data_IF_070247848618
#
_entry.id   IF_070247848618
#
_cell.length_a   1.000
_cell.length_b   1.000
_cell.length_c   1.000
_cell.angle_alpha   90.00
_cell.angle_beta   90.00
_cell.angle_gamma   90.00
#
_symmetry.space_group_name_H-M   'P 1'
#
loop_
_entity.id
_entity.type
_entity.pdbx_description
1 polymer ?
#
# COMPACT_ATOMS: atom_id res chain seq x y z
N UNK A 1 1.25 12.14 -23.52
CA UNK A 1 1.11 11.55 -25.15
C UNK A 1 0.23 10.64 -23.53
N UNK A 2 -1.03 10.19 -24.02
CA UNK A 2 -1.99 9.48 -23.27
C UNK A 2 -1.63 8.15 -23.79
N UNK A 3 -2.29 7.37 -22.82
CA UNK A 3 -1.71 5.89 -22.40
C UNK A 3 -2.50 5.27 -23.42
N UNK A 4 -2.13 4.04 -24.45
CA UNK A 4 -3.15 3.38 -25.03
C UNK A 4 -4.08 2.56 -24.43
N UNK A 5 -3.38 2.13 -23.13
CA UNK A 5 -4.22 1.58 -22.08
C UNK A 5 -4.02 1.55 -20.85
N UNK A 6 -4.91 1.78 -19.95
CA UNK A 6 -5.02 2.15 -18.40
C UNK A 6 -4.01 0.61 -17.70
N UNK A 7 -4.15 -0.60 -18.54
CA UNK A 7 -4.21 -1.65 -17.82
C UNK A 7 -2.79 -2.55 -18.19
N UNK A 8 -1.45 -3.42 -17.73
CA UNK A 8 -0.45 -3.16 -18.83
C UNK A 8 -0.87 -4.62 -19.21
N UNK A 9 -2.00 -5.64 -19.15
CA UNK A 9 -2.22 -6.84 -19.33
C UNK A 9 -2.62 -6.35 -20.90
N UNK A 10 -3.31 -5.38 -20.85
CA UNK A 10 -4.30 -4.89 -21.84
C UNK A 10 -3.72 -4.27 -23.26
N UNK A 11 -2.62 -4.52 -23.22
CA UNK A 11 -1.33 -3.53 -23.79
C UNK A 11 -0.52 -4.77 -25.01
N UNK A 12 -0.94 -4.75 -25.90
CA UNK A 12 0.35 -5.30 -27.11
C UNK A 12 1.87 -5.18 -26.96
N UNK A 13 2.47 -6.30 -27.67
CA UNK A 13 4.15 -5.82 -26.97
C UNK A 13 4.46 -4.89 -28.40
N UNK A 14 3.19 -4.65 -29.32
CA UNK A 14 3.64 -3.64 -30.60
C UNK A 14 3.21 -2.28 -29.71
N UNK A 15 2.27 -2.08 -28.89
CA UNK A 15 2.09 -0.85 -28.07
C UNK A 15 3.10 -0.65 -27.34
N UNK A 16 3.42 -1.68 -26.62
CA UNK A 16 4.46 -1.77 -25.72
C UNK A 16 5.84 -0.76 -26.60
N UNK A 17 6.13 -1.35 -27.41
CA UNK A 17 7.23 -0.78 -28.52
C UNK A 17 7.38 0.26 -28.72
N UNK A 18 5.78 1.31 -28.67
CA UNK A 18 5.44 2.86 -29.47
C UNK A 18 5.64 3.47 -28.07
N UNK A 19 5.74 2.92 -26.84
CA UNK A 19 5.56 3.95 -25.48
C UNK A 19 6.51 4.46 -25.59
N UNK A 20 6.51 6.19 -25.03
CA UNK A 20 7.45 6.85 -24.39
C UNK A 20 7.73 6.47 -23.27
N UNK A 21 8.57 5.25 -23.04
CA UNK A 21 8.71 4.12 -21.80
C UNK A 21 9.43 4.93 -20.74
N UNK A 22 9.95 6.11 -21.01
CA UNK A 22 11.11 6.80 -19.64
C UNK A 22 9.85 7.79 -19.16
N UNK A 23 8.60 8.20 -19.56
CA UNK A 23 7.92 8.73 -18.84
C UNK A 23 6.61 7.98 -18.54
N UNK A 24 6.67 6.64 -18.94
CA UNK A 24 5.56 5.96 -18.53
C UNK A 24 5.97 5.44 -16.96
N UNK A 25 4.79 5.51 -15.92
CA UNK A 25 4.85 5.09 -14.56
C UNK A 25 3.91 4.11 -14.77
N UNK A 26 4.55 2.65 -13.97
CA UNK A 26 3.84 1.73 -14.17
C UNK A 26 3.91 1.37 -12.57
N UNK A 27 2.44 0.83 -12.60
CA UNK A 27 1.66 0.83 -10.64
C UNK A 27 1.50 -0.45 -10.87
N UNK A 28 2.06 -1.46 -9.74
CA UNK A 28 2.28 -2.59 -8.91
C UNK A 28 1.26 -2.71 -7.75
N UNK A 29 -0.12 -2.98 -7.56
CA UNK A 29 -0.93 -2.90 -6.71
C UNK A 29 -0.51 -4.25 -5.55
N UNK A 30 -0.25 -3.96 -4.17
CA UNK A 30 0.29 -5.11 -3.72
C UNK A 30 -0.76 -4.82 -2.44
N UNK A 31 -1.35 -6.34 -2.07
CA UNK A 31 -2.28 -6.52 -1.08
C UNK A 31 -1.43 -7.73 -0.07
N UNK A 32 -2.79 -8.40 0.63
CA UNK A 32 -3.10 -9.16 1.42
C UNK A 32 -4.10 -9.95 1.88
N UNK A 33 -4.25 -11.17 1.91
CA UNK A 33 -4.85 -12.04 2.09
C UNK A 33 -4.95 -12.97 3.50
N UNK A 34 -5.51 -12.00 4.46
CA UNK A 34 -5.61 -12.27 5.89
C UNK A 34 -6.67 -11.82 6.74
N UNK A 35 -6.57 -12.91 8.04
CA UNK A 35 -7.88 -12.52 8.68
C UNK A 35 -7.97 -11.15 9.08
N UNK A 36 -9.15 -10.99 9.24
CA UNK A 36 -10.10 -9.58 9.76
C UNK A 36 -10.69 -9.38 10.63
N UNK A 37 -10.67 -10.44 12.04
CA UNK A 37 -11.70 -10.39 13.08
C UNK A 37 -12.54 -11.42 12.18
N UNK A 38 -13.63 -11.79 13.20
CA UNK A 38 -15.05 -12.31 12.93
C UNK A 38 -15.97 -11.72 11.47
N UNK A 39 -15.80 -9.97 11.69
CA UNK A 39 -17.12 -9.33 10.72
C UNK A 39 -16.45 -8.68 9.43
N UNK A 40 -14.91 -9.22 8.97
CA UNK A 40 -14.28 -8.52 7.42
C UNK A 40 -14.16 -9.90 7.09
N UNK A 41 -13.96 -9.89 5.80
CA UNK A 41 -13.82 -11.11 4.78
C UNK A 41 -11.89 -10.83 4.38
N UNK A 42 -10.96 -12.36 4.65
CA UNK A 42 -10.06 -12.09 4.27
C UNK A 42 -8.98 -11.67 3.24
N UNK A 43 -9.95 -10.78 2.37
CA UNK A 43 -9.50 -10.41 1.40
C UNK A 43 -9.50 -8.60 1.76
N UNK A 44 -9.71 -8.09 2.56
CA UNK A 44 -10.13 -6.70 2.93
C UNK A 44 -8.96 -6.17 2.16
N UNK A 45 -7.87 -6.21 2.72
CA UNK A 45 -6.67 -5.59 2.12
C UNK A 45 -6.61 -5.50 0.66
N UNK A 46 -6.95 -6.35 0.40
CA UNK A 46 -6.96 -6.59 -1.35
C UNK A 46 -7.95 -5.55 -2.14
N UNK A 47 -9.32 -5.96 -1.29
CA UNK A 47 -10.60 -5.22 -1.62
C UNK A 47 -10.12 -3.73 -1.92
N UNK A 48 -9.85 -3.20 -0.32
CA UNK A 48 -9.44 -1.80 -0.53
C UNK A 48 -8.48 -1.24 -1.07
N UNK A 49 -7.58 -1.73 -1.39
CA UNK A 49 -6.35 -1.48 -2.79
C UNK A 49 -6.99 -1.56 -4.32
N UNK A 50 -7.79 -2.54 -4.45
CA UNK A 50 -8.81 -2.52 -5.63
C UNK A 50 -9.70 -1.20 -5.76
N UNK A 51 -10.25 -1.34 -4.19
CA UNK A 51 -11.57 0.25 -4.91
C UNK A 51 -10.62 1.71 -4.56
N UNK A 52 -9.65 1.80 -4.04
CA UNK A 52 -8.86 2.81 -3.90
C UNK A 52 -8.81 3.61 -5.40
N UNK A 53 -7.84 2.62 -6.25
CA UNK A 53 -7.03 2.32 -7.39
C UNK A 53 -8.18 2.55 -8.29
N UNK A 54 -9.25 1.63 -8.36
CA UNK A 54 -10.43 2.37 -9.29
C UNK A 54 -10.99 3.24 -9.34
N UNK A 55 -11.25 3.83 -7.77
CA UNK A 55 -12.06 5.26 -7.72
C UNK A 55 -10.40 6.46 -8.42
N UNK A 56 -9.02 6.14 -8.34
CA UNK A 56 -8.30 6.93 -8.76
C UNK A 56 -8.09 6.86 -10.07
N UNK A 57 -8.75 5.58 -10.51
CA UNK A 57 -8.24 5.43 -12.39
C UNK A 57 -9.78 6.25 -13.15
N UNK A 58 -10.96 6.22 -12.21
CA UNK A 58 -12.07 7.42 -12.91
C UNK A 58 -11.50 8.59 -12.95
N UNK A 59 -11.02 8.79 -12.02
CA UNK A 59 -10.20 11.06 -11.82
C UNK A 59 -9.06 10.93 -12.52
N UNK A 60 -8.25 9.70 -12.69
CA UNK A 60 -7.02 10.19 -12.92
C UNK A 60 -6.94 10.74 -14.54
N UNK A 61 -6.01 12.05 -14.79
CA UNK A 61 -5.84 12.63 -16.36
C UNK A 61 -5.37 12.02 -17.44
N UNK A 62 -6.20 12.31 -18.62
CA UNK A 62 -5.67 11.08 -19.81
C UNK A 62 -4.24 11.19 -19.98
N UNK A 63 -3.79 12.92 -19.70
CA UNK A 63 -2.28 13.24 -20.35
C UNK A 63 -1.07 12.30 -18.86
N UNK A 64 -1.76 12.22 -17.55
CA UNK A 64 -1.08 10.99 -16.31
C UNK A 64 -0.13 9.83 -17.12
N UNK A 65 0.97 9.42 -17.67
CA UNK A 65 0.63 8.29 -18.25
C UNK A 65 1.58 6.88 -17.43
N UNK A 66 0.29 6.44 -16.87
CA UNK A 66 -0.06 5.40 -15.84
C UNK A 66 -0.31 4.16 -16.42
N UNK A 67 0.54 3.05 -16.16
CA UNK A 67 -0.38 2.25 -16.70
C UNK A 67 -0.34 1.10 -14.94
N UNK A 68 -1.43 0.21 -14.70
CA UNK A 68 -1.67 -0.67 -13.88
C UNK A 68 -1.07 -2.02 -14.18
N UNK A 69 -0.09 -2.75 -13.71
CA UNK A 69 0.33 -4.15 -13.85
C UNK A 69 -1.13 -4.85 -13.03
N UNK A 70 -1.10 -6.73 -12.95
CA UNK A 70 -1.70 -7.47 -12.68
C UNK A 70 -1.71 -7.21 -11.12
N UNK A 71 -2.51 -7.40 -10.07
CA UNK A 71 -2.33 -7.17 -8.61
C UNK A 71 -1.82 -8.44 -8.04
N UNK A 72 -0.86 -8.32 -6.99
CA UNK A 72 -0.69 -9.29 -6.36
C UNK A 72 -0.56 -9.31 -4.80
N UNK A 73 -2.03 -9.82 -4.56
CA UNK A 73 -2.99 -9.96 -3.60
C UNK A 73 -2.45 -10.76 -2.50
N UNK A 74 -1.64 -12.11 -2.60
CA UNK A 74 -1.36 -12.66 -1.84
C UNK A 74 0.22 -12.03 -0.96
N UNK A 75 0.14 -11.34 0.26
CA UNK A 75 1.63 -10.64 0.94
C UNK A 75 2.03 -11.76 1.64
N UNK A 76 2.85 -10.81 2.65
CA UNK A 76 3.33 -11.26 4.25
C UNK A 76 2.55 -11.36 5.19
N UNK A 77 2.00 -12.43 5.78
CA UNK A 77 0.92 -12.07 6.85
C UNK A 77 1.10 -12.84 7.94
N UNK A 78 2.34 -13.18 8.15
CA UNK A 78 2.88 -14.37 9.04
C UNK A 78 2.46 -14.21 10.38
N UNK A 79 1.89 -13.02 10.88
CA UNK A 79 1.37 -12.39 12.20
C UNK A 79 -0.09 -13.21 12.51
N UNK A 80 -0.77 -13.46 11.15
CA UNK A 80 -2.07 -13.81 11.44
C UNK A 80 -2.15 -15.23 10.97
N UNK A 81 -1.04 -16.61 11.18
CA UNK A 81 -1.23 -17.63 10.55
C UNK A 81 -1.50 -18.49 11.93
N UNK A 82 -2.16 -17.67 12.59
CA UNK A 82 -3.28 -18.68 14.32
C UNK A 82 -4.80 -18.48 13.96
N UNK A 83 -5.10 -18.16 12.53
CA UNK A 83 -6.72 -17.75 12.46
C UNK A 83 -6.56 -18.24 10.68
N UNK A 84 -7.48 -19.87 10.44
CA UNK A 84 -7.76 -19.99 9.35
C UNK A 84 -8.23 -18.80 7.91
N UNK A 85 -7.77 -19.49 7.37
CA UNK A 85 -7.90 -18.48 5.88
C UNK A 85 -7.06 -17.17 5.47
N UNK A 86 -5.90 -16.96 6.48
CA UNK A 86 -4.80 -16.45 5.92
C UNK A 86 -3.90 -17.32 4.89
N UNK A 87 -3.50 -16.44 3.80
CA UNK A 87 -2.35 -17.21 2.74
C UNK A 87 -1.06 -16.21 2.56
N UNK A 88 -0.33 -16.71 3.05
CA UNK A 88 1.05 -15.55 3.07
C UNK A 88 2.17 -16.53 2.49
N UNK A 89 3.34 -15.43 2.40
CA UNK A 89 4.77 -15.77 1.23
C UNK A 89 5.45 -15.58 2.70
N UNK A 90 6.92 -16.55 2.33
CA UNK A 90 8.03 -16.00 3.19
C UNK A 90 8.29 -14.71 2.84
N UNK A 91 8.83 -13.59 3.19
CA UNK A 91 9.70 -12.66 2.84
C UNK A 91 10.86 -12.42 1.58
N UNK A 92 11.58 -13.82 1.48
CA UNK A 92 12.22 -14.05 0.79
C UNK A 92 12.24 -14.49 -1.07
N UNK A 93 10.43 -14.88 -0.88
CA UNK A 93 10.13 -15.47 -1.88
C UNK A 93 9.43 -14.04 -2.30
N UNK A 94 8.81 -12.97 -1.65
CA UNK A 94 8.27 -11.88 -1.73
C UNK A 94 9.23 -11.02 -2.19
N UNK A 95 10.12 -10.54 -2.09
CA UNK A 95 11.56 -10.02 -2.36
C UNK A 95 11.94 -10.13 -3.92
N UNK A 96 11.77 -11.65 -4.15
CA UNK A 96 12.37 -12.41 -5.23
C UNK A 96 11.15 -11.72 -6.20
N UNK A 97 10.15 -12.38 -6.18
CA UNK A 97 8.70 -12.00 -7.08
C UNK A 97 8.59 -10.73 -7.24
N UNK A 98 8.61 -9.53 -6.48
CA UNK A 98 8.00 -8.32 -6.85
C UNK A 98 9.57 -7.50 -7.34
N UNK A 99 10.98 -8.40 -6.95
CA UNK A 99 11.81 -7.71 -7.72
C UNK A 99 12.13 -8.59 -9.08
N UNK A 100 11.52 -9.73 -9.56
CA UNK A 100 11.41 -9.86 -10.91
C UNK A 100 10.52 -9.73 -11.95
N UNK A 101 9.27 -8.86 -10.89
CA UNK A 101 8.30 -8.47 -11.72
C UNK A 101 8.85 -6.94 -11.92
N UNK A 102 9.50 -6.53 -11.39
CA UNK A 102 10.26 -4.76 -11.42
C UNK A 102 11.12 -5.15 -12.31
N UNK A 103 12.16 -5.91 -12.54
CA UNK A 103 13.04 -6.20 -13.51
C UNK A 103 12.23 -6.68 -15.12
N UNK A 104 10.90 -7.13 -14.89
CA UNK A 104 10.58 -7.05 -16.04
C UNK A 104 9.66 -5.50 -16.74
N UNK A 105 9.68 -5.13 -15.74
CA UNK A 105 8.72 -3.48 -16.30
C UNK A 105 10.04 -2.88 -16.58
N UNK A 106 11.43 -2.82 -16.00
CA UNK A 106 12.59 -2.18 -16.76
C UNK A 106 12.92 -2.99 -18.25
N UNK A 107 12.98 -4.31 -18.56
CA UNK A 107 12.95 -4.95 -19.79
C UNK A 107 12.09 -4.13 -20.97
N UNK A 108 10.98 -3.83 -20.23
CA UNK A 108 10.05 -2.89 -21.36
C UNK A 108 10.52 -1.69 -21.51
N UNK A 109 11.43 -1.28 -20.72
CA UNK A 109 12.09 0.01 -21.15
C UNK A 109 11.13 1.14 -20.21
N UNK A 110 10.32 1.01 -19.15
CA UNK A 110 9.66 1.69 -18.38
C UNK A 110 10.73 1.85 -17.15
N UNK A 111 11.07 3.20 -16.46
CA UNK A 111 12.16 3.40 -15.67
C UNK A 111 11.21 3.90 -14.45
N UNK A 112 9.80 4.33 -14.48
CA UNK A 112 9.13 4.39 -12.95
C UNK A 112 8.22 3.67 -12.72
N UNK A 113 8.61 2.92 -10.85
CA UNK A 113 7.59 1.77 -11.13
C UNK A 113 6.87 2.48 -9.71
N UNK A 114 5.75 2.39 -9.75
CA UNK A 114 5.51 2.25 -7.96
C UNK A 114 5.07 0.68 -7.40
N UNK A 115 5.04 0.96 -6.38
CA UNK A 115 4.93 -0.17 -5.41
C UNK A 115 3.60 -0.01 -4.66
N UNK A 116 2.23 0.00 -4.83
CA UNK A 116 0.98 0.66 -3.91
C UNK A 116 0.35 -0.43 -3.15
N UNK A 117 0.79 -0.30 -1.93
CA UNK A 117 0.35 -1.02 -0.94
C UNK A 117 -0.74 -0.99 -0.03
N UNK A 118 -2.00 -1.61 0.25
CA UNK A 118 -2.85 -1.53 1.37
C UNK A 118 -2.61 -2.17 2.49
N UNK A 119 -1.45 -3.38 2.54
CA UNK A 119 -0.72 -3.94 4.07
C UNK A 119 -0.25 -3.60 4.98
N UNK A 120 -0.08 -3.43 6.22
CA UNK A 120 0.59 -2.82 7.28
C UNK A 120 2.14 -4.14 7.37
N UNK A 121 1.83 -5.01 7.51
CA UNK A 121 2.70 -6.85 7.53
C UNK A 121 3.80 -6.28 6.72
N UNK A 122 4.31 -5.22 5.17
CA UNK A 122 5.21 -5.74 4.43
C UNK A 122 5.91 -3.98 3.72
N UNK A 123 5.73 -3.05 4.62
CA UNK A 123 6.37 -1.56 4.04
C UNK A 123 7.88 -2.55 3.54
N UNK A 124 8.58 -3.25 4.81
CA UNK A 124 10.19 -3.08 4.62
C UNK A 124 10.39 -4.16 3.28
N UNK A 125 9.68 -5.14 2.99
CA UNK A 125 9.48 -5.96 2.01
C UNK A 125 9.94 -4.83 0.52
N UNK A 126 8.98 -3.91 0.77
CA UNK A 126 8.77 -2.95 -0.89
C UNK A 126 10.30 -2.14 -0.11
N UNK A 127 10.60 -1.43 0.66
CA UNK A 127 11.94 -0.78 0.87
C UNK A 127 13.06 -1.42 0.33
N UNK A 128 13.08 -2.61 0.64
CA UNK A 128 14.59 -3.55 -0.24
C UNK A 128 14.44 -3.75 -1.31
N UNK A 129 13.06 -4.30 -1.58
CA UNK A 129 12.63 -4.45 -3.43
C UNK A 129 13.20 -2.53 -4.33
N UNK A 130 12.18 -1.66 -3.68
CA UNK A 130 12.35 -0.59 -3.98
C UNK A 130 13.92 0.00 -4.04
N UNK A 131 14.86 -0.59 -3.32
CA UNK A 131 16.32 0.03 -3.54
C UNK A 131 16.94 -1.14 -4.53
N UNK A 132 16.74 -2.05 -4.61
CA UNK A 132 17.49 -3.17 -5.41
C UNK A 132 17.24 -2.67 -6.70
N UNK A 133 15.95 -2.31 -7.15
CA UNK A 133 15.58 -2.54 -8.60
C UNK A 133 16.15 -1.11 -8.88
N UNK A 134 16.59 -0.18 -7.63
CA UNK A 134 17.06 1.41 -8.28
C UNK A 134 18.78 1.13 -8.35
N UNK A 135 19.19 0.20 -7.21
CA UNK A 135 20.77 -0.20 -7.76
C UNK A 135 20.57 -0.92 -9.32
N UNK A 136 20.05 -1.95 -9.35
CA UNK A 136 20.41 -2.88 -10.47
C UNK A 136 20.00 -2.61 -11.39
N UNK A 137 18.84 -1.58 -11.78
CA UNK A 137 18.41 -1.48 -13.10
C UNK A 137 18.29 0.39 -12.90
N UNK A 138 18.90 0.70 -12.02
CA UNK A 138 18.58 2.34 -12.16
C UNK A 138 17.10 2.71 -12.44
N UNK A 139 16.17 2.28 -11.63
CA UNK A 139 14.96 3.12 -11.86
C UNK A 139 14.59 3.38 -10.43
N UNK A 140 13.92 4.62 -10.75
CA UNK A 140 12.70 5.79 -10.15
C UNK A 140 11.84 4.08 -9.21
N UNK A 141 11.90 3.92 -7.63
CA UNK A 141 10.69 2.67 -7.98
C UNK A 141 10.49 3.62 -6.16
N UNK A 142 9.37 3.70 -5.92
CA UNK A 142 8.70 4.39 -4.77
C UNK A 142 7.22 3.00 -4.27
N UNK A 143 7.88 2.98 -2.52
CA UNK A 143 7.18 2.44 -2.00
C UNK A 143 6.07 3.34 -1.40
N UNK A 144 4.99 3.07 -1.35
CA UNK A 144 3.61 3.65 -1.51
C UNK A 144 2.88 3.12 -0.77
N UNK A 145 2.69 3.26 0.83
CA UNK A 145 1.05 2.66 1.19
C UNK A 145 -0.24 3.58 1.55
N UNK A 146 -1.46 3.20 0.74
CA UNK A 146 -2.48 4.04 1.05
C UNK A 146 -2.80 4.54 2.07
N UNK A 147 -2.40 4.28 3.38
CA UNK A 147 -2.80 5.12 4.66
C UNK A 147 -1.47 6.17 4.80
N UNK A 148 -0.33 6.10 3.73
CA UNK A 148 0.59 6.76 4.46
C UNK A 148 0.25 8.58 3.35
N UNK A 149 -1.00 8.85 2.75
CA UNK A 149 -1.64 9.77 2.33
C UNK A 149 -2.01 10.56 3.40
N UNK A 150 -2.20 9.80 4.84
CA UNK A 150 -3.20 10.30 6.02
C UNK A 150 -4.43 9.74 5.80
N UNK A 151 -5.19 10.98 6.90
CA UNK A 151 -6.61 10.63 6.81
C UNK A 151 -7.29 11.94 7.21
N UNK A 152 -8.65 12.19 6.55
CA UNK A 152 -9.25 13.23 7.01
C UNK A 152 -9.29 13.63 8.00
N UNK A 153 -9.07 14.38 8.55
CA UNK A 153 -9.10 14.97 9.92
C UNK A 153 -10.89 15.32 10.67
N UNK A 154 -10.81 14.77 11.66
CA UNK A 154 -11.59 14.49 12.60
C UNK A 154 -13.00 13.66 12.32
N UNK A 155 -12.84 12.35 11.07
CA UNK A 155 -13.46 11.35 10.34
C UNK A 155 -13.37 10.22 11.84
N UNK A 156 -12.51 9.89 12.79
CA UNK A 156 -12.58 9.15 13.57
C UNK A 156 -11.88 9.21 14.85
N UNK A 157 -12.10 8.83 15.87
CA UNK A 157 -11.40 9.08 17.03
C UNK A 157 -9.76 9.42 17.29
N UNK A 158 -9.17 9.96 17.80
CA UNK A 158 -7.39 10.26 17.82
C UNK A 158 -7.23 8.26 18.37
N UNK A 159 -7.78 8.18 19.46
CA UNK A 159 -7.67 6.62 19.99
C UNK A 159 -7.79 5.42 18.57
N UNK A 160 -8.72 5.73 17.95
CA UNK A 160 -9.20 5.10 16.66
C UNK A 160 -8.03 4.76 15.81
N UNK A 161 -7.74 6.54 15.79
CA UNK A 161 -6.59 6.32 14.45
C UNK A 161 -5.23 5.83 15.07
N UNK A 162 -4.75 5.92 16.17
CA UNK A 162 -3.33 5.11 16.96
C UNK A 162 -3.67 3.83 17.32
N UNK A 163 -4.44 3.71 17.26
CA UNK A 163 -4.70 1.90 18.15
C UNK A 163 -5.57 1.07 17.23
N UNK A 164 -6.34 1.58 16.56
CA UNK A 164 -7.24 0.80 15.57
C UNK A 164 -6.77 0.40 14.34
N UNK A 165 -5.57 -0.51 14.57
CA UNK A 165 -4.34 -0.76 13.11
C UNK A 165 -4.91 -1.97 12.85
N UNK A 166 -6.31 -2.32 13.01
CA UNK A 166 -6.49 -3.64 12.42
C UNK A 166 -8.27 -4.44 12.56
N UNK A 167 -8.49 -4.41 11.25
CA UNK A 167 -10.15 -4.75 11.50
C UNK A 167 -10.89 -4.13 12.61
N UNK A 168 -10.22 -2.22 12.65
CA UNK A 168 -11.21 -1.67 12.85
C UNK A 168 -12.32 -0.46 12.44
N UNK A 169 -12.70 0.56 12.98
CA UNK A 169 -13.47 1.49 12.14
C UNK A 169 -12.97 1.83 11.00
N UNK A 170 -12.10 2.34 10.78
CA UNK A 170 -11.42 2.52 9.41
C UNK A 170 -11.34 1.80 8.57
N UNK A 171 -11.22 0.20 8.24
CA UNK A 171 -10.98 -0.50 7.76
C UNK A 171 -12.67 -1.28 7.38
N UNK A 172 -13.45 -1.57 8.81
CA UNK A 172 -14.98 -1.62 8.10
C UNK A 172 -15.36 -0.85 7.59
N UNK A 173 -15.42 0.87 7.49
CA UNK A 173 -15.78 2.09 7.16
C UNK A 173 -15.47 1.86 5.71
N UNK A 174 -14.40 1.89 5.12
CA UNK A 174 -13.75 1.45 3.78
C UNK A 174 -14.47 -0.58 3.16
N UNK A 175 -14.74 -1.18 3.92
CA UNK A 175 -15.43 -2.20 3.12
C UNK A 175 -17.41 -2.05 3.15
N UNK A 176 -17.35 -1.66 4.08
CA UNK A 176 -19.42 -1.26 4.18
C UNK A 176 -19.28 -0.77 2.81
N UNK A 177 -18.24 0.21 2.52
CA UNK A 177 -18.76 1.29 1.14
C UNK A 177 -18.10 0.49 -0.10
N UNK A 178 -17.04 -0.09 -0.22
CA UNK A 178 -16.87 -1.00 -1.32
C UNK A 178 -17.42 -2.28 -1.34
N UNK A 179 -17.41 -3.11 -0.41
CA UNK A 179 -18.39 -4.36 -0.58
C UNK A 179 -19.44 -5.01 0.95
N UNK A 180 -20.05 -4.07 0.67
CA UNK A 180 -21.10 -4.13 1.94
C UNK A 180 -21.59 -5.64 2.07
N UNK A 181 -21.48 -6.10 0.70
CA UNK A 181 -22.06 -7.64 0.95
C UNK A 181 -20.69 -8.57 1.54
N UNK A 182 -19.80 -8.20 2.25
CA UNK A 182 -18.62 -8.93 2.81
C UNK A 182 -18.43 -9.01 4.00
N UNK A 183 -19.73 -7.70 4.70
CA UNK A 183 -19.31 -7.48 5.74
C UNK A 183 -20.50 -7.72 6.72
N UNK A 184 -19.84 -8.37 7.73
CA UNK A 184 -20.76 -9.11 8.92
C UNK A 184 -21.18 -7.98 10.26
N UNK A 185 -21.83 -6.86 9.79
CA UNK A 185 -21.78 -6.07 11.22
C UNK A 185 -22.45 -6.41 12.29
N UNK A 186 -22.71 -7.30 12.28
CA UNK A 186 -23.41 -8.49 13.14
C UNK A 186 -22.56 -8.98 14.42
N UNK A 187 -21.53 -9.11 13.94
CA UNK A 187 -19.89 -9.72 14.30
C UNK A 187 -19.44 -8.21 14.69
N UNK A 188 -19.44 -7.37 14.65
CA UNK A 188 -18.43 -6.53 14.93
C UNK A 188 -19.09 -6.44 16.48
N UNK A 189 -17.61 -5.67 16.98
CA UNK A 189 -17.19 -5.15 18.19
C UNK A 189 -16.74 -4.29 18.68
N UNK A 190 -16.59 -3.77 19.75
CA UNK A 190 -15.24 -2.75 20.19
C UNK A 190 -13.57 -3.53 20.44
N UNK A 191 -12.97 -3.82 19.57
CA UNK A 191 -11.91 -4.90 19.48
C UNK A 191 -11.20 -4.32 20.29
N UNK A 192 -11.05 -3.78 21.55
CA UNK A 192 -10.11 -2.59 22.65
C UNK A 192 -8.44 -3.72 22.45
N UNK A 193 -8.19 -2.96 21.69
CA UNK A 193 -6.78 -3.68 21.57
C UNK A 193 -5.67 -3.45 22.42
N UNK A 194 -5.10 -4.30 23.25
CA UNK A 194 -3.50 -4.25 23.96
C UNK A 194 -2.77 -3.22 23.90
N UNK A 195 -2.52 -2.39 22.90
CA UNK A 195 -1.92 -1.20 22.62
C UNK A 195 -2.47 0.04 22.84
N UNK A 196 -3.58 0.05 23.88
CA UNK A 196 -4.37 1.00 24.56
C UNK A 196 -2.87 0.87 25.83
N UNK A 197 -3.34 -0.39 26.49
CA UNK A 197 -2.64 -0.20 27.64
C UNK A 197 -1.15 -0.69 27.39
N UNK A 198 -0.43 -0.76 26.47
CA UNK A 198 0.12 -1.10 26.73
C UNK A 198 1.31 0.28 26.14
N UNK A 199 0.70 1.45 25.65
CA UNK A 199 0.95 2.92 25.30
C UNK A 199 0.78 3.89 26.92
N UNK A 200 -0.22 3.03 28.01
CA UNK A 200 -0.65 3.76 29.07
C UNK A 200 0.75 3.40 30.12
N UNK A 201 1.56 2.37 29.96
CA UNK A 201 2.54 1.60 30.70
C UNK A 201 4.29 1.92 29.96
N UNK A 202 4.11 1.64 29.04
CA UNK A 202 5.07 1.84 28.10
C UNK A 202 5.54 3.34 27.18
N UNK A 203 6.61 3.97 27.68
CA UNK A 203 6.87 5.05 26.42
C UNK A 203 7.47 4.92 25.45
N UNK A 204 8.40 3.86 25.15
CA UNK A 204 9.14 4.06 24.00
C UNK A 204 9.18 2.28 23.73
N UNK A 205 8.38 1.28 24.30
CA UNK A 205 7.88 -0.20 23.74
C UNK A 205 6.46 0.33 22.96
N UNK A 206 5.92 -0.35 21.73
CA UNK A 206 5.12 -0.44 21.57
C UNK A 206 4.94 -1.24 19.55
N UNK A 207 3.79 -1.70 19.49
CA UNK A 207 3.58 -2.21 18.06
C UNK A 207 4.26 -1.28 16.79
N UNK A 208 3.67 -0.14 17.39
CA UNK A 208 3.85 0.47 15.64
C UNK A 208 4.98 1.27 16.13
N UNK A 209 5.34 1.87 17.32
CA UNK A 209 6.30 3.12 17.77
C UNK A 209 7.87 2.79 16.98
N UNK A 210 8.77 3.75 17.63
CA UNK A 210 9.91 3.71 17.35
C UNK A 210 10.71 2.08 17.92
N UNK A 211 10.25 1.70 19.25
CA UNK A 211 10.90 0.74 19.77
C UNK A 211 9.79 -0.18 19.47
N UNK A 212 9.36 -1.09 18.12
CA UNK A 212 8.82 -2.00 17.64
C UNK A 212 9.00 -3.10 18.31
N UNK A 213 7.74 -3.58 19.26
CA UNK A 213 7.63 -5.16 19.44
C UNK A 213 7.07 -5.94 18.66
N UNK A 214 7.79 -7.02 18.08
CA UNK A 214 7.08 -7.83 17.16
C UNK A 214 5.78 -8.66 17.99
N UNK A 215 4.86 -8.68 17.01
CA UNK A 215 3.64 -9.34 17.70
C UNK A 215 3.16 -10.65 16.59
N UNK A 216 2.16 -11.05 17.34
CA UNK A 216 1.23 -11.90 16.70
C UNK A 216 -0.39 -11.52 16.97
N UNK A 217 -0.90 -11.51 15.67
CA UNK A 217 -2.40 -10.46 16.10
C UNK A 217 -3.10 -10.75 17.31
N UNK A 218 -2.96 -12.60 18.33
CA UNK A 218 -3.84 -12.45 18.95
C UNK A 218 -2.92 -11.89 20.49
N UNK A 219 -2.02 -11.69 20.11
CA UNK A 219 -1.52 -11.14 21.29
C UNK A 219 -2.01 -9.68 21.68
N UNK A 220 -2.59 -9.18 20.53
CA UNK A 220 -3.01 -7.75 20.66
C UNK A 220 -4.47 -7.91 20.70
N UNK A 221 -5.22 -8.68 20.33
CA UNK A 221 -6.52 -9.39 20.69
C UNK A 221 -7.30 -10.79 20.35
N UNK A 222 -7.95 -11.19 21.09
CA UNK A 222 -8.33 -12.89 20.91
C UNK A 222 -8.87 -12.94 19.29
N UNK A 223 -9.50 -11.89 19.24
CA UNK A 223 -10.34 -11.90 17.92
C UNK A 223 -9.37 -12.06 16.86
N UNK A 224 -8.14 -11.88 16.85
CA UNK A 224 -7.35 -10.69 15.61
C UNK A 224 -8.03 -9.76 15.00
N UNK A 225 -8.70 -8.84 15.57
CA UNK A 225 -8.50 -7.57 15.39
C UNK A 225 -8.58 -6.62 16.49
N UNK A 226 -7.80 -5.19 15.86
CA UNK A 226 -7.76 -4.48 16.90
C UNK A 226 -8.36 -2.92 16.95
N UNK A 227 -9.44 -2.47 16.90
CA UNK A 227 -9.92 -1.05 16.67
C UNK A 227 -11.62 -1.32 17.20
N UNK A 228 -12.52 -0.21 16.98
CA UNK A 228 -14.24 -0.29 17.33
C UNK A 228 -14.53 -0.28 15.94
N UNK A 229 -14.70 -1.43 15.33
CA UNK A 229 -15.52 -1.93 14.27
C UNK A 229 -16.93 -1.45 14.43
N UNK A 230 -17.67 -1.42 15.76
CA UNK A 230 -19.37 -0.76 15.63
C UNK A 230 -19.15 1.08 15.20
N UNK A 231 -18.24 1.18 15.27
CA UNK A 231 -18.18 2.60 15.10
C UNK A 231 -18.19 3.12 13.79
N UNK A 232 -18.03 1.65 12.44
CA UNK A 232 -17.51 1.77 11.39
C UNK A 232 -19.25 2.29 10.35
N UNK A 233 -19.06 3.10 9.40
CA UNK A 233 -20.08 4.06 8.31
C UNK A 233 -19.73 3.74 6.80
N UNK A 234 -20.10 3.51 5.80
CA UNK A 234 -19.96 3.51 4.87
C UNK A 234 -19.93 4.66 4.48
N UNK A 235 -20.37 6.09 4.30
CA UNK A 235 -19.64 7.51 4.24
C UNK A 235 -18.87 8.35 4.48
N UNK A 236 -18.22 7.36 5.93
CA UNK A 236 -17.07 7.84 6.08
C UNK A 236 -15.88 7.08 4.98
N UNK A 237 -16.24 5.28 5.21
CA UNK A 237 -15.03 4.67 3.75
C UNK A 237 -15.26 5.48 2.74
N UNK A 238 -16.34 5.68 2.23
CA UNK A 238 -16.23 7.11 1.00
C UNK A 238 -15.58 7.80 1.42
N UNK A 239 -15.46 8.65 1.97
CA UNK A 239 -14.65 9.74 2.30
C UNK A 239 -13.40 9.44 2.76
N UNK A 240 -12.95 8.29 2.71
CA UNK A 240 -11.58 7.04 3.05
C UNK A 240 -11.07 7.11 1.45
N UNK A 241 -11.94 5.95 0.92
CA UNK A 241 -11.47 5.75 -0.64
C UNK A 241 -11.78 6.99 -1.58
N UNK A 242 -11.96 8.14 -1.51
CA UNK A 242 -12.00 9.44 -1.69
C UNK A 242 -10.57 10.36 -1.93
N UNK A 243 -10.14 10.21 -0.66
CA UNK A 243 -8.91 11.09 0.03
C UNK A 243 -7.84 10.22 -0.74
N UNK A 244 -7.95 8.65 -0.37
CA UNK A 244 -6.51 7.90 -0.68
C UNK A 244 -6.28 7.88 -2.25
N UNK A 245 -7.61 7.97 -3.24
CA UNK A 245 -7.84 8.24 -4.50
C UNK A 245 -6.98 9.58 -4.72
N UNK A 246 -7.47 10.79 -3.98
CA UNK A 246 -6.71 11.55 -4.91
C UNK A 246 -5.43 12.43 -4.11
N UNK A 247 -5.03 11.11 -2.75
CA UNK A 247 -3.60 11.65 -2.26
C UNK A 247 -2.39 10.28 -3.53
N UNK A 248 -3.68 9.61 -3.63
CA UNK A 248 -2.64 8.37 -5.09
C UNK A 248 -2.33 9.53 -6.40
N UNK A 249 -3.10 10.16 -7.03
CA UNK A 249 -2.96 11.02 -8.05
C UNK A 249 -1.96 11.76 -7.84
N UNK A 250 -2.12 12.55 -7.08
CA UNK A 250 -1.16 13.71 -6.76
C UNK A 250 0.37 13.34 -6.33
N UNK A 251 0.47 12.09 -5.92
CA UNK A 251 1.58 11.14 -5.58
C UNK A 251 2.11 11.01 -7.33
N UNK A 252 1.41 10.14 -8.36
CA UNK A 252 1.93 10.16 -9.29
C UNK A 252 1.68 11.02 -10.21
N UNK A 253 1.27 12.43 -9.92
CA UNK A 253 1.94 13.95 -10.67
C UNK A 253 3.14 14.21 -10.26
N UNK A 254 3.77 14.14 -8.75
CA UNK A 254 5.03 14.25 -8.77
C UNK A 254 5.98 13.17 -9.39
N UNK A 255 5.55 12.54 -9.52
CA UNK A 255 6.53 11.24 -9.81
C UNK A 255 6.64 10.93 -11.57
N UNK A 256 5.31 11.66 -12.31
CA UNK A 256 5.53 12.16 -13.46
C UNK A 256 6.24 13.19 -13.96
N UNK A 257 6.28 14.40 -13.54
CA UNK A 257 7.12 15.22 -12.89
C UNK A 257 8.53 15.21 -13.00
N UNK A 258 8.85 14.36 -11.76
CA UNK A 258 10.09 14.04 -11.55
C UNK A 258 11.57 13.69 -12.78
N UNK A 259 12.20 14.50 -12.68
CA UNK A 259 13.44 14.09 -13.36
C UNK A 259 14.14 12.95 -13.64
N UNK A 260 14.47 11.75 -14.81
CA UNK A 260 14.96 10.53 -13.92
C UNK A 260 16.53 10.90 -14.12
N UNK A 261 17.20 12.39 -14.51
CA UNK A 261 18.68 12.79 -14.79
C UNK A 261 19.33 13.45 -13.08
N UNK A 262 18.34 13.11 -12.09
CA UNK A 262 18.32 13.27 -10.53
C UNK A 262 19.02 11.53 -9.92
N UNK A 263 18.57 10.66 -10.82
CA UNK A 263 19.24 9.64 -10.07
C UNK A 263 20.48 9.21 -10.62
N UNK A 264 21.69 9.65 -10.01
CA UNK A 264 23.29 9.27 -10.44
C UNK A 264 23.37 8.03 -10.37
N UNK A 265 24.33 7.64 -11.08
CA UNK A 265 24.66 6.66 -11.20
C UNK A 265 26.47 6.36 -10.46
N UNK A 266 26.78 7.77 -10.43
CA UNK A 266 27.66 7.60 -9.19
C UNK A 266 27.94 9.13 -8.61
N UNK A 267 29.01 9.24 -7.81
CA UNK A 267 29.23 10.32 -6.99
C UNK A 267 29.64 11.75 -7.83
N UNK A 268 28.52 12.56 -8.07
CA UNK A 268 28.52 14.41 -8.51
C UNK A 268 29.88 14.37 -8.37
N UNK A 269 30.55 15.03 -9.77
CA UNK A 269 31.77 16.10 -9.18
C UNK A 269 31.25 16.88 -8.31
N UNK A 270 32.00 16.61 -6.85
CA UNK A 270 32.74 17.65 -6.05
C UNK A 270 33.53 18.92 -6.53
N UNK A 271 32.84 20.00 -6.95
CA UNK A 271 33.65 21.19 -7.01
C UNK A 271 34.44 21.58 -5.56
N UNK A 272 35.73 20.74 -6.12
CA UNK A 272 36.47 21.60 -4.52
C UNK A 272 37.39 22.94 -5.36
N UNK A 273 35.94 23.66 -4.91
CA UNK A 273 36.64 25.53 -5.26
C UNK A 273 37.14 25.48 -4.05
N UNK A 274 38.58 25.60 -4.02
CA UNK A 274 39.59 25.82 -2.84
C UNK A 274 39.28 27.37 -3.30
N UNK A 275 38.63 28.23 -2.03
CA UNK A 275 38.66 29.96 -2.23
C UNK A 275 40.01 30.01 -2.06
N UNK A 276 40.60 31.16 -2.22
CA UNK A 276 41.81 31.65 -1.86
C UNK A 276 42.27 32.05 -0.60
#
# INVERSE_FOLDING_TARGET
>A
MSMPRRFWQDMSSEEFARLDAARVIALLPVGAIEQHGPHLPVATDACINQGVLARALEQMPDDLPVTVLPMLPVGKSNEHLAFPGTLTLSAETLIRLWTEVGECVARAGVRKLVLFNSHGGQPQIMDIVARDLRVRRAMMVVAYSGYAGGLPAGLFDEAEVRHGIHAGAIETSMMLHLRPDLVRMDLAADFAPLMSELAAEYRHLSPTGAGRLAWMAQDLHPSGACGNATDADAERGRALVEHAAQALIALLREIDRYPLERLRSGPGAVSHELQP
#
